data_IF_035902573234
#
_entry.id   IF_035902573234
#
_cell.length_a   1.000
_cell.length_b   1.000
_cell.length_c   1.000
_cell.angle_alpha   90.00
_cell.angle_beta   90.00
_cell.angle_gamma   90.00
#
_symmetry.space_group_name_H-M   'P 1'
#
loop_
_entity.id
_entity.type
_entity.pdbx_description
1 polymer ?
#
# COMPACT_ATOMS: atom_id res chain seq x y z
N UNK A 1 16.53 23.85 -13.39
CA UNK A 1 15.58 22.98 -13.36
C UNK A 1 15.12 22.96 -11.92
N UNK A 2 14.68 22.86 -11.22
CA UNK A 2 14.34 22.65 -9.47
C UNK A 2 14.90 20.85 -9.51
N UNK A 3 15.51 20.84 -8.55
CA UNK A 3 15.31 19.15 -8.62
C UNK A 3 13.71 19.15 -7.78
N UNK A 4 13.59 17.92 -7.89
CA UNK A 4 12.38 17.78 -7.04
C UNK A 4 12.73 17.64 -5.70
N UNK A 5 11.72 17.91 -4.41
CA UNK A 5 11.72 17.72 -3.42
C UNK A 5 11.44 16.25 -2.84
N UNK A 6 12.41 16.14 -2.50
CA UNK A 6 12.04 14.31 -1.88
C UNK A 6 10.63 14.30 -1.22
N UNK A 7 10.05 13.09 -1.93
CA UNK A 7 8.74 13.04 -1.95
C UNK A 7 7.79 13.50 -2.49
N UNK A 8 8.05 14.03 -3.71
CA UNK A 8 7.05 14.82 -4.68
C UNK A 8 7.32 13.81 -5.96
N UNK A 9 7.76 13.17 -6.24
CA UNK A 9 8.25 12.44 -7.22
C UNK A 9 7.12 10.97 -7.69
N UNK A 10 6.24 10.69 -6.22
CA UNK A 10 5.14 10.07 -6.30
C UNK A 10 4.41 10.81 -6.93
N UNK A 11 4.02 9.55 -8.33
CA UNK A 11 2.80 10.23 -9.15
C UNK A 11 1.95 9.77 -9.05
N UNK A 12 1.44 8.26 -8.62
CA UNK A 12 0.46 7.39 -8.52
C UNK A 12 0.91 6.55 -7.07
N UNK A 13 -0.43 6.72 -6.66
CA UNK A 13 -0.83 5.23 -5.00
C UNK A 13 -1.79 4.77 -5.36
N UNK A 14 -2.38 3.24 -5.26
CA UNK A 14 -3.66 2.90 -5.22
C UNK A 14 -3.41 1.66 -4.61
N UNK A 15 -4.35 1.01 -4.08
CA UNK A 15 -4.57 0.21 -3.33
C UNK A 15 -5.68 -0.72 -3.92
N UNK A 16 -5.39 -2.63 -3.47
CA UNK A 16 -6.62 -3.22 -3.78
C UNK A 16 -6.57 -3.88 -2.12
N UNK A 17 -7.73 -4.20 -1.84
CA UNK A 17 -8.28 -5.33 -0.89
C UNK A 17 -9.06 -6.36 -1.28
N UNK A 18 -8.21 -7.12 -0.66
CA UNK A 18 -9.03 -8.30 -0.93
C UNK A 18 -9.55 -9.30 0.89
N UNK A 19 -10.48 -9.37 0.79
CA UNK A 19 -11.28 -10.60 1.93
C UNK A 19 -11.08 -11.77 1.48
N UNK A 20 -10.54 -12.75 2.06
CA UNK A 20 -11.34 -14.28 1.69
C UNK A 20 -11.35 -15.04 3.29
N UNK A 21 -12.65 -15.51 3.19
CA UNK A 21 -13.12 -16.32 4.27
C UNK A 21 -11.64 -17.28 4.71
N UNK A 22 -12.31 -18.49 5.93
CA UNK A 22 -11.55 -19.40 6.42
C UNK A 22 -11.72 -20.61 5.29
N UNK A 23 -12.27 -20.48 4.55
CA UNK A 23 -12.16 -21.68 3.70
C UNK A 23 -11.19 -20.86 1.99
N UNK A 24 -11.09 -20.02 2.03
CA UNK A 24 -10.27 -19.48 1.07
C UNK A 24 -11.22 -18.85 -0.02
N UNK A 25 -12.31 -18.30 0.61
CA UNK A 25 -13.42 -18.08 -0.59
C UNK A 25 -13.24 -16.50 -1.12
N UNK A 26 -13.84 -15.88 -1.86
CA UNK A 26 -13.66 -14.64 -1.95
C UNK A 26 -14.86 -13.88 -1.46
N UNK A 27 -14.54 -13.12 -0.40
CA UNK A 27 -16.07 -12.57 0.22
C UNK A 27 -16.19 -11.16 -0.49
N UNK A 28 -14.81 -10.53 -0.49
CA UNK A 28 -15.12 -8.70 -0.53
C UNK A 28 -13.75 -8.67 -1.47
N UNK A 29 -13.90 -7.40 -2.64
CA UNK A 29 -12.83 -6.80 -3.35
C UNK A 29 -13.42 -5.65 -3.31
N UNK A 30 -12.14 -4.38 -2.96
CA UNK A 30 -12.42 -3.04 -3.15
C UNK A 30 -10.71 -2.77 -3.58
N UNK A 31 -11.02 -1.82 -4.43
CA UNK A 31 -9.78 -0.91 -4.76
C UNK A 31 -10.15 0.32 -5.20
N UNK A 32 -8.88 1.26 -4.67
CA UNK A 32 -9.12 2.81 -4.59
C UNK A 32 -7.97 3.48 -4.95
N UNK A 33 -8.24 4.83 -5.53
CA UNK A 33 -6.83 5.72 -5.32
C UNK A 33 -7.18 6.83 -4.37
N UNK A 34 -8.19 6.58 -3.53
CA UNK A 34 -8.71 7.64 -2.42
C UNK A 34 -8.11 7.53 -1.37
N UNK A 35 -7.18 7.75 -1.10
CA UNK A 35 -6.36 7.34 0.17
C UNK A 35 -6.27 8.93 1.24
N UNK A 36 -6.24 8.41 2.48
CA UNK A 36 -6.35 9.33 3.44
C UNK A 36 -5.13 9.39 4.28
N UNK A 37 -4.48 10.24 5.08
CA UNK A 37 -3.42 10.62 5.75
C UNK A 37 -2.09 10.22 5.16
N UNK A 38 -1.95 10.48 3.69
CA UNK A 38 -0.99 9.97 3.08
C UNK A 38 0.36 11.17 3.00
N UNK A 39 0.90 9.90 3.99
CA UNK A 39 2.34 10.79 4.15
C UNK A 39 3.72 10.63 2.82
N UNK A 40 3.73 11.31 2.38
CA UNK A 40 4.61 11.43 0.84
C UNK A 40 6.16 11.33 1.47
N UNK A 41 6.17 11.75 2.41
CA UNK A 41 7.90 11.49 2.65
C UNK A 41 8.26 10.50 3.18
N UNK A 42 7.10 9.59 4.41
CA UNK A 42 7.28 8.37 5.20
C UNK A 42 7.07 7.22 3.34
N UNK A 43 5.99 7.50 2.43
CA UNK A 43 6.64 6.91 1.91
C UNK A 43 7.33 6.49 0.60
N UNK A 44 8.28 7.95 0.33
CA UNK A 44 9.18 8.08 -0.31
C UNK A 44 10.70 7.12 0.38
N UNK A 45 10.79 7.24 1.30
CA UNK A 45 11.96 7.02 2.44
C UNK A 45 11.73 5.57 2.42
N UNK A 46 10.55 4.99 2.75
CA UNK A 46 10.23 3.48 2.08
C UNK A 46 10.75 3.20 1.05
N UNK A 47 10.32 3.49 -0.21
CA UNK A 47 10.70 3.28 -1.39
C UNK A 47 12.45 3.22 -1.92
N UNK A 48 13.20 4.28 -1.46
CA UNK A 48 14.52 4.72 -1.20
C UNK A 48 14.94 2.96 -0.54
N UNK A 49 14.27 2.81 0.32
CA UNK A 49 14.71 1.46 1.22
C UNK A 49 14.30 0.27 0.38
N UNK A 50 13.77 0.01 -0.54
CA UNK A 50 13.24 -0.95 -1.16
C UNK A 50 14.22 -1.06 -2.45
N UNK A 51 14.46 0.17 -2.88
CA UNK A 51 15.37 0.21 -4.15
C UNK A 51 16.71 -0.01 -3.97
N UNK A 52 17.38 0.31 -2.36
CA UNK A 52 18.66 0.18 -2.06
C UNK A 52 18.79 -0.90 -1.71
N UNK A 53 17.88 -2.09 -1.87
CA UNK A 53 17.92 -4.30 -1.41
C UNK A 53 17.69 -4.71 -2.66
N UNK A 54 16.95 -4.17 -3.78
CA UNK A 54 16.66 -4.90 -4.32
C UNK A 54 16.24 -3.92 -6.30
N UNK A 55 16.35 -4.59 -7.20
CA UNK A 55 15.67 -4.09 -8.51
C UNK A 55 14.68 -4.21 -8.43
N UNK A 56 13.95 -2.34 -8.78
CA UNK A 56 12.85 -2.01 -9.16
C UNK A 56 12.46 -1.96 -10.62
N UNK A 57 11.10 -2.82 -11.17
CA UNK A 57 11.01 -2.54 -12.61
C UNK A 57 10.84 -0.99 -12.81
N UNK A 58 11.34 -0.70 -13.92
CA UNK A 58 11.03 0.95 -14.58
C UNK A 58 10.36 0.65 -15.61
N UNK A 59 9.28 1.29 -15.55
CA UNK A 59 8.64 1.40 -17.08
C UNK A 59 7.89 2.88 -17.80
N UNK A 60 8.17 2.86 -19.15
CA UNK A 60 8.21 3.91 -19.52
C UNK A 60 6.97 3.99 -20.38
N UNK A 61 6.04 5.38 -19.79
CA UNK A 61 4.89 5.67 -20.45
C UNK A 61 4.86 7.26 -20.78
N UNK A 62 4.47 7.61 -21.84
CA UNK A 62 4.66 8.73 -22.99
C UNK A 62 6.40 9.62 -22.62
N UNK A 63 6.73 9.21 -22.91
CA UNK A 63 8.55 9.28 -22.91
C UNK A 63 8.80 9.99 -21.25
N UNK A 64 8.08 8.88 -20.01
CA UNK A 64 8.71 9.34 -18.60
C UNK A 64 8.92 7.90 -18.33
N UNK A 65 9.50 7.84 -17.42
CA UNK A 65 9.97 6.88 -16.59
C UNK A 65 9.54 6.59 -15.39
N UNK A 66 9.22 5.58 -14.92
CA UNK A 66 8.46 5.11 -13.43
C UNK A 66 9.18 3.91 -12.86
N UNK A 67 9.41 4.15 -11.35
CA UNK A 67 9.38 2.79 -10.80
C UNK A 67 8.81 2.21 -10.55
N UNK A 68 7.97 1.37 -10.63
CA UNK A 68 6.48 0.40 -10.22
C UNK A 68 6.83 -0.22 -8.30
N UNK A 69 6.47 0.09 -7.86
CA UNK A 69 6.29 -0.65 -6.42
C UNK A 69 4.85 -1.62 -6.23
N UNK A 70 5.19 -2.61 -5.88
CA UNK A 70 4.09 -3.21 -5.60
C UNK A 70 4.12 -3.96 -4.15
N UNK A 71 2.95 -3.87 -2.92
CA UNK A 71 3.44 -4.30 -1.62
C UNK A 71 2.41 -5.04 -1.24
N UNK A 72 2.71 -5.43 -0.68
CA UNK A 72 1.58 -6.70 -0.21
C UNK A 72 1.64 -6.59 1.56
N UNK A 73 0.16 -6.37 1.96
CA UNK A 73 0.22 -6.63 3.41
C UNK A 73 -0.73 -7.99 3.60
N UNK A 74 -0.36 -8.49 4.14
CA UNK A 74 -2.12 -9.58 4.87
C UNK A 74 -2.20 -9.91 6.26
N UNK A 75 -3.33 -9.15 6.61
CA UNK A 75 -3.95 -9.39 8.19
C UNK A 75 -4.86 -10.78 8.06
N UNK A 76 -4.10 -11.40 9.20
CA UNK A 76 -5.33 -12.44 9.51
C UNK A 76 -6.12 -12.54 10.87
N UNK A 77 -7.19 -13.01 10.61
CA UNK A 77 -7.99 -12.79 12.07
C UNK A 77 -8.20 -13.40 12.82
N UNK A 78 -7.97 -13.57 14.57
CA UNK A 78 -8.23 -14.55 15.08
C UNK A 78 -9.74 -14.58 16.15
N UNK A 79 -10.36 -13.23 16.10
CA UNK A 79 -12.25 -12.85 16.47
C UNK A 79 -12.34 -12.22 15.61
N UNK A 80 -13.78 -12.40 15.86
CA UNK A 80 -14.67 -11.51 15.00
C UNK A 80 -14.56 -10.10 14.99
N UNK A 81 -14.00 -9.19 14.39
CA UNK A 81 -14.09 -7.62 14.94
C UNK A 81 -14.74 -7.26 13.23
N UNK A 82 -14.77 -5.96 13.65
CA UNK A 82 -15.41 -4.99 11.96
C UNK A 82 -13.83 -4.05 11.69
N UNK A 83 -13.64 -4.73 10.38
CA UNK A 83 -12.57 -4.11 9.42
C UNK A 83 -12.80 -2.96 8.56
N UNK A 84 -12.28 -1.97 8.81
CA UNK A 84 -12.94 -0.25 8.22
C UNK A 84 -11.73 0.16 7.65
N UNK A 85 -10.37 -0.27 7.47
CA UNK A 85 -9.50 0.72 7.41
C UNK A 85 -8.47 -0.37 6.89
N UNK A 86 -7.73 -0.16 5.53
CA UNK A 86 -6.50 -1.15 5.26
C UNK A 86 -5.13 0.44 5.54
N UNK A 87 -3.99 0.06 6.10
CA UNK A 87 -3.21 0.84 6.66
C UNK A 87 -1.95 0.59 4.98
N UNK A 88 -1.38 1.37 4.77
CA UNK A 88 -0.10 1.09 4.04
C UNK A 88 1.32 1.71 5.30
N UNK A 89 1.63 0.84 5.76
CA UNK A 89 2.51 1.02 7.29
C UNK A 89 4.04 0.43 7.01
N UNK A 90 4.74 1.49 7.42
CA UNK A 90 6.38 1.37 7.13
C UNK A 90 7.00 1.61 8.53
N UNK A 91 7.86 0.43 8.81
CA UNK A 91 8.45 0.52 9.67
C UNK A 91 9.92 0.62 9.69
N UNK A 92 10.62 1.59 10.38
CA UNK A 92 11.78 1.92 10.24
C UNK A 92 12.40 2.52 11.77
N UNK A 93 13.67 1.48 11.98
CA UNK A 93 13.90 1.11 12.56
C UNK A 93 12.83 0.09 13.70
N UNK A 94 12.84 0.41 14.83
CA UNK A 94 11.93 -0.38 16.00
C UNK A 94 10.65 0.60 15.82
N UNK A 95 10.23 1.54 14.96
CA UNK A 95 9.49 2.31 14.35
C UNK A 95 8.49 1.86 13.70
N UNK A 96 6.86 1.73 13.75
CA UNK A 96 5.85 1.52 12.72
C UNK A 96 5.10 2.82 12.58
N UNK A 97 5.09 3.30 11.51
CA UNK A 97 4.31 4.80 10.93
C UNK A 97 3.37 4.22 9.86
N UNK A 98 1.84 4.67 10.01
CA UNK A 98 1.13 4.43 8.69
C UNK A 98 1.25 5.58 8.29
N UNK A 99 1.73 5.58 6.92
CA UNK A 99 1.93 6.40 5.84
C UNK A 99 0.83 6.72 5.10
N UNK A 100 -0.19 5.79 4.70
CA UNK A 100 -1.52 6.40 4.30
C UNK A 100 -2.34 5.10 4.53
N UNK A 101 -3.25 5.71 4.40
CA UNK A 101 -4.52 4.65 4.55
C UNK A 101 -6.04 4.88 3.71
N UNK A 102 -6.25 3.70 3.58
CA UNK A 102 -7.66 3.33 2.91
C UNK A 102 -8.66 2.67 3.73
N UNK A 103 -9.66 4.04 3.40
CA UNK A 103 -11.06 3.57 4.58
C UNK A 103 -11.91 3.52 3.45
N UNK A 104 -12.88 2.46 4.37
CA UNK A 104 -14.11 2.08 3.70
C UNK A 104 -15.20 1.59 4.73
N UNK A 105 -16.49 0.91 4.27
CA UNK A 105 -17.41 1.31 4.93
C UNK A 105 -17.42 -0.21 5.86
N UNK A 106 -16.53 -1.06 5.86
CA UNK A 106 -16.20 -1.44 6.63
C UNK A 106 -17.36 -3.14 6.74
N UNK A 107 -16.42 -4.55 6.43
CA UNK A 107 -17.03 -5.78 7.18
C UNK A 107 -16.56 -6.21 8.16
N UNK A 108 -17.65 -7.04 8.49
CA UNK A 108 -18.01 -8.22 9.92
C UNK A 108 -16.08 -9.36 9.46
N UNK A 109 -15.24 -9.94 9.90
CA UNK A 109 -14.12 -10.90 9.82
C UNK A 109 -14.86 -11.41 11.02
N UNK A 110 -14.15 -12.93 11.05
CA UNK A 110 -14.32 -14.44 11.61
C UNK A 110 -12.43 -14.91 11.72
N UNK A 111 -12.46 -15.29 12.76
CA UNK A 111 -11.39 -16.46 12.91
C UNK A 111 -11.37 -17.12 11.60
N UNK A 112 -9.72 -16.85 11.33
CA UNK A 112 -9.22 -17.66 9.99
C UNK A 112 -9.81 -16.86 8.64
N UNK A 113 -10.42 -15.94 8.74
CA UNK A 113 -10.74 -14.65 7.49
C UNK A 113 -9.13 -13.96 7.40
N UNK A 114 -8.75 -13.82 6.09
CA UNK A 114 -7.86 -12.84 5.70
C UNK A 114 -8.17 -11.88 5.08
N UNK A 115 -7.66 -10.67 5.29
CA UNK A 115 -7.24 -9.60 4.38
C UNK A 115 -5.66 -9.42 3.49
N UNK A 116 -6.05 -8.74 2.47
CA UNK A 116 -4.64 -8.74 2.01
C UNK A 116 -5.11 -7.72 1.02
N UNK A 117 -3.94 -6.53 1.87
CA UNK A 117 -4.05 -5.33 0.62
C UNK A 117 -2.59 -4.87 -0.13
N UNK A 118 -2.79 -4.87 -1.31
CA UNK A 118 -1.75 -4.56 -2.38
C UNK A 118 -1.77 -3.51 -2.71
N UNK A 119 -0.42 -2.26 -2.52
CA UNK A 119 0.00 -1.48 -2.32
C UNK A 119 0.50 -1.33 -3.82
N UNK A 120 0.34 -0.52 -4.80
CA UNK A 120 0.97 0.06 -5.92
C UNK A 120 1.21 1.50 -5.87
N UNK A 121 2.61 1.89 -6.36
CA UNK A 121 2.91 3.05 -5.92
C UNK A 121 3.84 3.14 -7.52
N UNK A 122 3.46 4.32 -7.96
CA UNK A 122 4.64 4.52 -9.35
C UNK A 122 5.42 6.04 -8.95
N UNK A 123 6.77 5.86 -8.59
CA UNK A 123 7.62 7.22 -8.45
C UNK A 123 8.01 7.74 -10.04
N UNK A 124 8.37 8.46 -10.31
CA UNK A 124 8.76 9.06 -11.48
C UNK A 124 10.55 8.90 -11.24
N UNK A 125 11.11 8.38 -12.17
CA UNK A 125 12.70 8.22 -12.06
C UNK A 125 13.16 10.03 -12.77
#
# INVERSE_FOLDING_TARGET
>A
FAQPVPGDDIFFMFVQVTLRNSDGELVTYMESEKLFDVDKKIISDSLDHFSSSMEIPIFELNDKKFQVFIIESVTEFDSSTMFANAYYNVTIGDRTYSAARFQFDGFLTSPGDEVTAVWTIARLV
#
